data_IF_557657175869
#
_entry.id   IF_557657175869
#
_cell.length_a   1.000
_cell.length_b   1.000
_cell.length_c   1.000
_cell.angle_alpha   90.00
_cell.angle_beta   90.00
_cell.angle_gamma   90.00
#
_symmetry.space_group_name_H-M   'P 1'
#
loop_
_entity.id
_entity.type
_entity.pdbx_description
1 polymer ?
#
# COMPACT_ATOMS: atom_id res chain seq x y z
N UNK A 1 -19.81 -15.03 36.56
CA UNK A 1 -18.44 -14.86 35.73
C UNK A 1 -19.23 -15.34 34.20
N UNK A 2 -19.34 -14.36 33.38
CA UNK A 2 -19.88 -14.36 32.27
C UNK A 2 -18.90 -15.11 31.09
N UNK A 3 -18.75 -16.29 30.80
CA UNK A 3 -18.27 -16.92 29.83
C UNK A 3 -17.59 -15.82 28.65
N UNK A 4 -17.18 -15.29 28.11
CA UNK A 4 -16.52 -14.48 27.18
C UNK A 4 -16.13 -15.29 25.95
N UNK A 5 -17.51 -15.00 25.05
CA UNK A 5 -17.50 -15.60 23.83
C UNK A 5 -16.20 -15.44 23.06
N UNK A 6 -15.35 -16.57 22.82
CA UNK A 6 -14.15 -16.71 22.25
C UNK A 6 -14.48 -17.53 20.54
N UNK A 7 -13.56 -16.65 19.94
CA UNK A 7 -13.63 -16.99 18.21
C UNK A 7 -12.44 -17.05 17.51
N UNK A 8 -11.87 -18.07 17.41
CA UNK A 8 -10.88 -18.42 16.68
C UNK A 8 -11.34 -18.43 15.04
N UNK A 9 -10.04 -17.23 14.12
CA UNK A 9 -9.56 -16.94 13.01
C UNK A 9 -8.59 -17.52 12.16
N UNK A 10 -8.76 -18.41 11.05
CA UNK A 10 -7.37 -18.43 10.72
C UNK A 10 -7.03 -17.91 9.22
N UNK A 11 -6.17 -16.69 9.64
CA UNK A 11 -5.83 -16.15 8.16
C UNK A 11 -4.99 -16.83 7.28
N UNK A 12 -4.71 -16.95 6.20
CA UNK A 12 -3.89 -16.96 5.62
C UNK A 12 -3.53 -15.69 4.60
N UNK A 13 -2.39 -15.74 4.04
CA UNK A 13 -1.59 -14.61 2.85
C UNK A 13 -0.37 -15.34 2.32
N UNK A 14 -0.51 -14.97 0.71
CA UNK A 14 0.70 -15.59 0.15
C UNK A 14 0.56 -14.78 -1.38
N UNK A 15 1.61 -13.89 -1.92
CA UNK A 15 2.35 -13.79 -3.16
C UNK A 15 2.31 -14.69 -4.05
N UNK A 16 1.34 -14.84 -4.93
CA UNK A 16 1.27 -16.03 -5.82
C UNK A 16 2.03 -16.49 -7.18
N UNK A 17 2.78 -15.16 -6.99
CA UNK A 17 3.94 -14.95 -8.20
C UNK A 17 3.21 -15.75 -9.40
N UNK A 18 2.03 -14.70 -9.86
CA UNK A 18 1.23 -15.31 -11.25
C UNK A 18 1.93 -14.56 -12.28
N UNK A 19 3.28 -13.99 -12.60
CA UNK A 19 3.08 -13.15 -13.26
C UNK A 19 3.56 -13.94 -14.71
N UNK A 20 2.74 -13.46 -15.59
CA UNK A 20 2.39 -14.08 -17.20
C UNK A 20 3.63 -14.09 -17.86
N UNK A 21 4.10 -15.72 -18.42
CA UNK A 21 5.25 -15.67 -19.56
C UNK A 21 6.56 -15.60 -18.14
N UNK A 22 6.91 -15.52 -17.23
CA UNK A 22 7.83 -15.32 -16.28
C UNK A 22 7.97 -15.75 -15.40
N UNK A 23 6.83 -16.76 -14.19
CA UNK A 23 6.82 -16.98 -13.51
C UNK A 23 6.67 -18.92 -13.59
N UNK A 24 7.49 -19.31 -13.54
CA UNK A 24 7.55 -20.65 -13.55
C UNK A 24 6.61 -21.79 -13.26
N UNK A 25 6.08 -22.71 -13.83
CA UNK A 25 5.16 -23.79 -13.14
C UNK A 25 4.28 -23.31 -12.46
N UNK A 26 3.40 -22.19 -13.26
CA UNK A 26 1.86 -21.22 -12.71
C UNK A 26 0.90 -22.26 -12.66
N UNK A 27 0.39 -22.97 -13.55
CA UNK A 27 -0.38 -23.56 -13.84
C UNK A 27 -0.79 -24.91 -12.76
N UNK A 28 0.53 -25.46 -12.89
CA UNK A 28 0.53 -26.49 -11.56
C UNK A 28 0.99 -26.00 -10.13
N UNK A 29 1.39 -24.94 -9.49
CA UNK A 29 1.27 -23.79 -8.52
C UNK A 29 0.30 -23.96 -8.32
N UNK A 30 -0.45 -23.33 -8.98
CA UNK A 30 -2.16 -22.64 -8.86
C UNK A 30 -2.88 -23.89 -8.66
N UNK A 31 -2.53 -25.12 -9.11
CA UNK A 31 -3.09 -26.54 -8.59
C UNK A 31 -3.13 -27.07 -7.69
N UNK A 32 -1.67 -26.46 -6.87
CA UNK A 32 -1.26 -27.34 -5.96
C UNK A 32 -1.44 -26.41 -4.34
N UNK A 33 -1.61 -25.09 -4.68
CA UNK A 33 -2.06 -23.75 -3.92
C UNK A 33 -3.85 -23.85 -3.69
N UNK A 34 -4.51 -24.29 -4.70
CA UNK A 34 -5.78 -24.78 -4.53
C UNK A 34 -6.25 -26.07 -3.77
N UNK A 35 -5.15 -27.19 -4.05
CA UNK A 35 -5.62 -28.48 -3.28
C UNK A 35 -5.09 -27.81 -1.46
N UNK A 36 -4.24 -27.63 -1.37
CA UNK A 36 -3.75 -26.93 0.27
C UNK A 36 -4.92 -26.04 0.88
N UNK A 37 -5.23 -25.08 0.22
CA UNK A 37 -6.20 -24.29 0.68
C UNK A 37 -7.58 -25.03 1.11
N UNK A 38 -7.37 -25.87 -0.01
CA UNK A 38 -9.02 -26.68 0.26
C UNK A 38 -8.81 -28.06 1.68
N UNK A 39 -7.72 -28.43 1.59
CA UNK A 39 -7.68 -29.58 3.05
C UNK A 39 -7.12 -28.93 4.20
N UNK A 40 -6.91 -27.33 3.95
CA UNK A 40 -6.98 -26.25 5.65
C UNK A 40 -7.86 -25.17 5.87
N UNK A 41 -7.71 -25.35 6.98
CA UNK A 41 -8.94 -24.54 7.47
C UNK A 41 -9.21 -22.94 7.43
N UNK A 42 -8.58 -23.16 6.69
CA UNK A 42 -8.59 -21.55 6.68
C UNK A 42 -9.81 -20.81 6.91
N UNK A 43 -10.15 -19.52 7.31
CA UNK A 43 -11.02 -18.80 7.02
C UNK A 43 -11.48 -17.84 6.30
N UNK A 44 -10.09 -17.18 5.98
CA UNK A 44 -9.56 -16.17 5.47
C UNK A 44 -8.74 -15.88 4.71
N UNK A 45 -8.77 -15.57 3.20
CA UNK A 45 -7.66 -16.29 2.42
C UNK A 45 -6.81 -14.77 1.52
N UNK A 46 -5.75 -14.17 1.82
CA UNK A 46 -5.55 -13.05 0.99
C UNK A 46 -4.27 -13.65 0.34
N UNK A 47 -4.49 -13.02 -1.14
CA UNK A 47 -3.88 -13.38 -2.15
C UNK A 47 -3.30 -12.21 -3.01
N UNK A 48 -2.09 -12.22 -3.33
CA UNK A 48 -1.20 -11.16 -4.06
C UNK A 48 -0.79 -11.85 -5.26
N UNK A 49 -0.42 -11.39 -6.08
CA UNK A 49 -0.08 -11.34 -7.34
C UNK A 49 -0.80 -12.12 -8.87
N UNK A 50 -2.25 -12.69 -8.00
CA UNK A 50 -3.02 -13.51 -8.89
C UNK A 50 -3.56 -12.96 -10.56
N UNK A 51 -2.47 -12.16 -11.44
CA UNK A 51 -2.35 -11.52 -12.26
C UNK A 51 -3.65 -12.21 -13.40
N UNK A 52 -3.82 -13.36 -13.22
CA UNK A 52 -5.09 -13.89 -14.41
C UNK A 52 -6.08 -13.94 -13.87
N UNK A 53 -7.29 -13.16 -14.05
CA UNK A 53 -8.35 -13.84 -13.83
C UNK A 53 -9.17 -15.40 -14.16
N UNK A 54 -8.28 -16.07 -15.18
CA UNK A 54 -8.81 -17.48 -15.39
C UNK A 54 -7.75 -18.17 -14.21
N UNK A 55 -6.69 -18.11 -13.39
CA UNK A 55 -6.39 -18.44 -12.81
C UNK A 55 -7.29 -18.66 -11.30
N UNK A 56 -7.73 -16.54 -10.93
CA UNK A 56 -8.72 -16.80 -10.36
C UNK A 56 -9.69 -17.21 -10.13
N UNK A 57 -10.23 -17.08 -11.45
CA UNK A 57 -11.86 -18.18 -11.48
C UNK A 57 -11.62 -20.02 -11.40
N UNK A 58 -10.21 -20.27 -11.69
CA UNK A 58 -9.80 -21.71 -11.59
C UNK A 58 -9.80 -22.03 -9.81
N UNK A 59 -9.57 -20.79 -8.93
CA UNK A 59 -9.49 -21.01 -7.41
C UNK A 59 -10.58 -21.08 -7.16
N UNK A 60 -11.64 -20.51 -7.54
CA UNK A 60 -12.80 -19.85 -6.86
C UNK A 60 -13.59 -20.96 -7.02
N UNK A 61 -13.61 -22.26 -8.53
CA UNK A 61 -14.41 -23.41 -8.87
C UNK A 61 -13.64 -24.03 -7.84
N UNK A 62 -12.62 -24.33 -7.57
CA UNK A 62 -11.89 -25.11 -6.94
C UNK A 62 -12.27 -25.04 -5.23
N UNK A 63 -12.56 -23.91 -4.24
CA UNK A 63 -12.43 -23.60 -3.16
C UNK A 63 -13.88 -23.37 -3.46
N UNK A 64 -15.00 -23.66 -3.74
CA UNK A 64 -16.71 -23.20 -4.18
C UNK A 64 -16.75 -23.96 -2.78
N UNK A 65 -16.86 -24.84 -2.00
CA UNK A 65 -17.47 -26.06 -1.21
C UNK A 65 -16.63 -25.30 0.37
N UNK A 66 -15.33 -24.60 0.54
CA UNK A 66 -14.86 -24.52 1.52
C UNK A 66 -14.88 -22.60 1.93
N UNK A 67 -14.80 -22.47 0.72
CA UNK A 67 -15.08 -20.30 0.60
C UNK A 67 -15.63 -19.75 -0.10
N UNK A 68 -17.17 -19.87 -0.11
CA UNK A 68 -18.10 -19.52 -1.21
C UNK A 68 -18.03 -18.43 -1.67
N UNK A 69 -17.37 -17.27 -0.34
CA UNK A 69 -17.54 -16.11 -1.31
C UNK A 69 -15.97 -15.30 -1.50
N UNK A 70 -15.42 -15.00 -2.34
CA UNK A 70 -14.87 -14.40 -2.79
C UNK A 70 -14.62 -13.16 -4.03
N UNK A 71 -14.11 -12.58 -3.80
CA UNK A 71 -13.57 -10.96 -4.33
C UNK A 71 -12.58 -11.23 -5.40
N UNK A 72 -12.31 -10.29 -6.81
CA UNK A 72 -11.51 -10.09 -7.27
C UNK A 72 -11.29 -8.38 -7.67
N UNK A 73 -9.95 -7.77 -7.54
CA UNK A 73 -9.70 -6.61 -7.44
C UNK A 73 -9.32 -6.04 -8.82
N UNK A 74 -10.15 -5.39 -9.59
CA UNK A 74 -9.39 -5.05 -10.72
C UNK A 74 -8.86 -3.79 -11.20
N UNK A 75 -7.54 -3.60 -11.02
CA UNK A 75 -7.07 -2.17 -10.81
C UNK A 75 -5.93 -2.26 -12.37
N UNK A 76 -5.51 -0.85 -12.41
CA UNK A 76 -4.38 -0.90 -13.56
C UNK A 76 -4.78 -1.33 -14.57
N UNK A 77 -3.94 -1.98 -16.03
CA UNK A 77 -3.80 -2.42 -17.31
C UNK A 77 -3.76 -4.10 -17.48
N UNK A 78 -3.24 -4.34 -16.29
CA UNK A 78 -3.08 -6.33 -16.24
C UNK A 78 -3.92 -6.68 -15.02
N UNK A 79 -4.02 -5.66 -14.22
CA UNK A 79 -5.19 -6.30 -13.04
C UNK A 79 -4.16 -6.10 -11.52
N UNK A 80 -4.75 -5.49 -10.11
CA UNK A 80 -3.96 -4.92 -8.73
C UNK A 80 -3.25 -6.83 -8.60
N UNK A 81 -3.43 -7.75 -9.31
CA UNK A 81 -3.01 -9.09 -8.62
C UNK A 81 -4.19 -9.82 -7.48
N UNK A 82 -4.77 -8.90 -6.98
CA UNK A 82 -5.34 -8.88 -5.40
C UNK A 82 -6.60 -9.70 -5.31
N UNK A 83 -7.18 -10.81 -4.61
CA UNK A 83 -8.29 -11.60 -4.72
C UNK A 83 -7.85 -11.97 -2.82
N UNK A 84 -9.36 -11.61 -2.58
CA UNK A 84 -10.09 -12.09 -1.16
C UNK A 84 -10.50 -13.37 -1.76
N UNK A 85 -10.29 -14.96 -0.67
CA UNK A 85 -11.38 -16.19 -0.34
C UNK A 85 -11.82 -15.86 1.34
N UNK A 86 -13.09 -16.22 1.29
CA UNK A 86 -13.32 -16.59 2.52
C UNK A 86 -14.94 -17.65 2.73
N UNK A 87 -14.83 -18.10 4.25
CA UNK A 87 -15.99 -18.89 4.45
C UNK A 87 -17.00 -17.92 5.24
N UNK A 88 -16.85 -16.88 5.31
CA UNK A 88 -17.77 -15.83 5.91
C UNK A 88 -17.84 -15.00 4.29
N UNK A 89 -19.22 -14.43 4.76
CA UNK A 89 -19.98 -13.27 3.59
C UNK A 89 -19.16 -11.98 3.30
N UNK A 90 -18.82 -11.71 2.46
CA UNK A 90 -18.22 -10.32 1.82
C UNK A 90 -19.67 -9.85 1.54
N UNK A 91 -19.56 -8.58 2.42
CA UNK A 91 -21.24 -7.52 2.43
C UNK A 91 -20.18 -6.33 1.35
N UNK A 92 -19.21 -6.11 1.58
CA UNK A 92 -19.33 -4.68 0.36
C UNK A 92 -17.51 -4.93 0.18
N UNK A 93 -16.79 -4.71 -0.91
CA UNK A 93 -15.30 -4.14 -1.06
C UNK A 93 -15.29 -2.95 -1.67
N UNK A 94 -13.90 -2.66 -1.19
CA UNK A 94 -13.63 -1.13 -1.72
C UNK A 94 -12.17 -1.52 -2.56
N UNK A 95 -11.67 -0.76 -3.34
CA UNK A 95 -10.60 -1.13 -4.09
C UNK A 95 -9.72 0.54 -3.79
N UNK A 96 -8.92 0.94 -3.50
CA UNK A 96 -7.89 1.93 -3.51
C UNK A 96 -6.48 1.98 -4.02
N UNK A 97 -6.61 2.47 -5.28
CA UNK A 97 -5.18 2.32 -6.33
C UNK A 97 -4.31 3.86 -6.20
N UNK A 98 -2.86 2.95 -5.68
CA UNK A 98 -2.05 4.14 -5.60
C UNK A 98 -1.44 5.01 -6.10
N UNK A 99 -1.55 6.56 -5.54
CA UNK A 99 -1.09 7.46 -6.48
C UNK A 99 0.20 7.02 -7.25
N UNK A 100 1.61 6.41 -6.82
CA UNK A 100 2.59 6.33 -7.26
C UNK A 100 2.99 4.58 -7.48
N UNK A 101 3.04 4.11 -8.71
CA UNK A 101 3.07 2.95 -9.08
C UNK A 101 4.17 2.60 -10.04
N UNK A 102 5.05 3.62 -10.15
CA UNK A 102 6.40 2.99 -10.81
C UNK A 102 6.40 4.03 -12.16
N UNK A 103 7.24 3.24 -13.05
CA UNK A 103 7.16 4.35 -14.37
C UNK A 103 6.81 3.23 -15.64
N UNK A 104 6.28 3.63 -16.58
CA UNK A 104 5.69 2.78 -18.20
C UNK A 104 6.87 2.74 -18.50
N UNK A 105 7.41 3.63 -19.00
CA UNK A 105 8.95 3.14 -19.58
C UNK A 105 10.00 2.25 -19.12
N UNK A 106 10.06 2.07 -18.15
CA UNK A 106 9.95 0.83 -17.58
C UNK A 106 9.54 -0.40 -17.46
N UNK A 107 9.48 -0.65 -18.64
CA UNK A 107 8.61 -2.37 -18.84
C UNK A 107 9.27 -3.40 -18.46
N UNK A 108 10.68 -3.48 -17.88
CA UNK A 108 10.84 -4.59 -17.16
C UNK A 108 10.16 -4.56 -15.67
N UNK A 109 9.82 -3.51 -15.02
CA UNK A 109 9.44 -2.97 -13.75
C UNK A 109 8.03 -2.76 -13.82
N UNK A 110 7.19 -4.20 -13.74
CA UNK A 110 5.70 -4.67 -13.60
C UNK A 110 4.61 -3.55 -13.25
N UNK A 111 5.03 -3.06 -11.99
CA UNK A 111 4.20 -2.39 -11.29
C UNK A 111 3.73 -1.49 -11.81
N UNK A 112 3.68 -0.55 -12.66
CA UNK A 112 3.15 0.57 -13.32
C UNK A 112 1.50 -0.15 -13.84
N UNK A 113 2.07 -1.28 -15.02
CA UNK A 113 1.37 -2.07 -15.24
C UNK A 113 -0.33 -2.98 -14.61
N UNK A 114 0.22 -3.24 -13.21
CA UNK A 114 -0.38 -3.67 -12.63
C UNK A 114 -1.24 -2.78 -11.61
N UNK A 115 -0.52 -1.70 -11.37
CA UNK A 115 -1.70 -0.44 -10.65
C UNK A 115 -1.61 -0.84 -9.36
N UNK A 116 -0.73 -1.05 -8.55
CA UNK A 116 -0.98 -1.37 -7.06
C UNK A 116 -1.63 -0.83 -6.54
N UNK A 117 -2.34 -1.51 -5.41
CA UNK A 117 -3.63 -0.66 -4.96
C UNK A 117 -3.83 -1.57 -3.72
N UNK A 118 -4.32 -1.22 -2.82
CA UNK A 118 -5.09 -2.07 -1.29
C UNK A 118 -6.82 -2.15 -1.62
N UNK A 119 -7.11 -3.84 -1.81
CA UNK A 119 -8.37 -4.20 -1.81
C UNK A 119 -9.07 -4.21 0.04
N UNK A 120 -10.22 -3.79 -0.29
CA UNK A 120 -10.85 -3.63 1.01
C UNK A 120 -11.93 -4.67 1.09
N UNK A 121 -12.73 -6.29 2.16
CA UNK A 121 -13.81 -6.56 2.31
C UNK A 121 -14.15 -6.17 3.22
N UNK A 122 -15.51 -5.95 3.32
CA UNK A 122 -16.38 -5.98 5.21
C UNK A 122 -17.01 -7.61 4.82
N UNK A 123 -16.14 -8.10 6.17
CA UNK A 123 -17.23 -9.30 6.23
C UNK A 123 -17.90 -9.66 7.13
N UNK A 124 -18.67 -10.56 8.13
CA UNK A 124 -19.56 -10.81 9.30
C UNK A 124 -18.57 -11.82 9.57
N UNK A 125 -18.22 -11.85 10.72
CA UNK A 125 -17.45 -12.90 11.55
C UNK A 125 -18.40 -13.22 12.94
N UNK A 126 -19.24 -13.75 13.01
CA UNK A 126 -20.23 -13.90 13.96
C UNK A 126 -20.98 -12.66 14.32
N UNK A 127 -20.80 -12.10 14.88
CA UNK A 127 -21.71 -10.93 15.94
C UNK A 127 -20.75 -9.42 15.02
N UNK A 128 -19.42 -10.12 14.51
CA UNK A 128 -18.34 -9.08 14.69
C UNK A 128 -18.18 -8.36 13.15
N UNK A 129 -18.02 -7.11 13.18
CA UNK A 129 -18.12 -6.70 11.68
C UNK A 129 -16.52 -6.34 11.65
N UNK A 130 -16.07 -6.94 10.53
CA UNK A 130 -14.11 -7.18 10.26
C UNK A 130 -14.11 -6.53 8.74
N UNK A 131 -12.94 -5.62 9.01
CA UNK A 131 -12.59 -4.71 7.63
C UNK A 131 -11.49 -5.71 7.39
N UNK A 132 -11.41 -6.25 6.22
CA UNK A 132 -10.20 -6.89 5.32
C UNK A 132 -9.66 -6.40 4.45
N UNK A 133 -8.21 -6.22 4.86
CA UNK A 133 -7.46 -5.36 3.84
C UNK A 133 -6.13 -6.17 3.29
N UNK A 134 -6.20 -6.70 1.49
CA UNK A 134 -5.36 -7.50 0.61
C UNK A 134 -4.41 -6.18 0.22
N UNK A 135 -3.23 -6.06 0.52
CA UNK A 135 -2.46 -5.07 -0.48
C UNK A 135 -1.39 -6.19 -0.73
N UNK A 136 -0.99 -4.89 -2.00
CA UNK A 136 0.49 -5.40 -2.72
C UNK A 136 1.63 -4.46 -3.12
N UNK A 137 2.33 -3.44 -2.03
CA UNK A 137 2.87 -2.37 -2.21
C UNK A 137 4.16 -2.53 -3.67
N UNK A 138 4.80 -1.94 -3.61
CA UNK A 138 5.79 -1.26 -5.23
C UNK A 138 6.81 -2.47 -4.82
N UNK A 139 7.04 -3.10 -6.25
CA UNK A 139 8.47 -4.00 -5.38
C UNK A 139 9.86 -3.29 -5.28
N UNK A 140 10.42 -3.31 -4.05
CA UNK A 140 12.55 -3.18 -4.18
C UNK A 140 13.16 -4.09 -4.82
N UNK A 141 13.49 -3.53 -6.26
CA UNK A 141 13.80 -3.74 -7.53
C UNK A 141 15.61 -4.15 -7.33
N UNK A 142 16.38 -2.88 -6.56
CA UNK A 142 17.74 -3.18 -5.83
C UNK A 142 18.02 -2.07 -4.62
N UNK A 143 17.85 -2.53 -3.41
CA UNK A 143 18.28 -2.22 -1.91
C UNK A 143 19.06 -0.97 -2.10
N UNK A 144 20.44 -1.19 -2.80
CA UNK A 144 20.91 -0.24 -2.65
C UNK A 144 21.24 0.94 -3.49
N UNK A 145 20.12 0.68 -4.52
CA UNK A 145 19.90 2.10 -5.70
C UNK A 145 18.54 1.92 -6.11
N UNK A 146 17.59 2.51 -4.53
CA UNK A 146 16.04 2.16 -4.75
C UNK A 146 15.74 3.47 -5.25
N UNK A 147 15.37 3.93 -6.43
CA UNK A 147 14.68 5.21 -7.08
C UNK A 147 13.08 5.16 -6.54
N UNK A 148 12.87 3.43 -6.51
CA UNK A 148 11.22 3.56 -5.89
C UNK A 148 11.27 3.80 -4.36
N UNK A 149 11.79 4.10 -3.06
CA UNK A 149 12.04 4.28 -2.16
C UNK A 149 10.49 5.51 -2.06
N UNK A 150 10.80 6.43 -2.48
CA UNK A 150 9.54 7.69 -1.92
C UNK A 150 8.44 7.17 -2.60
N UNK A 151 8.44 5.82 -3.84
CA UNK A 151 6.89 5.60 -4.31
C UNK A 151 6.26 4.45 -2.86
N UNK A 152 7.52 3.82 -2.62
CA UNK A 152 7.17 2.57 -1.69
C UNK A 152 6.47 3.63 -0.22
N UNK A 153 7.36 4.47 0.07
CA UNK A 153 6.88 5.61 1.43
C UNK A 153 5.40 6.06 1.33
N UNK A 154 5.17 6.65 -0.18
CA UNK A 154 3.87 7.68 -0.23
C UNK A 154 2.65 6.31 -0.53
N UNK A 155 3.23 5.19 -0.87
CA UNK A 155 1.67 3.97 -0.88
C UNK A 155 2.08 3.30 0.64
N UNK A 156 2.56 3.00 1.62
CA UNK A 156 2.59 3.24 2.81
C UNK A 156 2.15 4.23 3.72
N UNK A 157 2.26 5.37 3.27
CA UNK A 157 1.13 6.63 3.62
C UNK A 157 -0.39 6.72 3.05
N UNK A 158 -0.52 5.96 2.03
CA UNK A 158 -1.68 6.38 1.39
C UNK A 158 -2.44 4.95 2.44
N UNK A 159 -1.99 3.88 2.43
CA UNK A 159 -2.24 2.74 3.00
C UNK A 159 -3.33 3.00 4.67
N UNK A 160 -1.95 3.84 5.54
CA UNK A 160 -2.25 3.87 6.36
C UNK A 160 -3.54 4.76 6.74
N UNK A 161 -3.43 6.10 5.83
CA UNK A 161 -5.03 6.55 5.59
C UNK A 161 -6.11 5.87 5.58
N UNK A 162 -5.64 5.26 3.97
CA UNK A 162 -7.11 4.51 4.13
C UNK A 162 -7.41 3.49 4.99
N UNK A 163 -6.68 2.93 5.76
CA UNK A 163 -7.05 1.80 6.78
C UNK A 163 -7.80 2.60 8.35
N UNK A 164 -7.21 3.99 8.61
CA UNK A 164 -7.57 4.48 9.25
C UNK A 164 -9.23 5.42 8.92
N UNK A 165 -9.66 5.72 7.80
CA UNK A 165 -10.74 6.34 7.43
C UNK A 165 -11.37 5.05 7.15
N UNK A 166 -11.49 4.43 7.14
CA UNK A 166 -12.16 3.05 6.30
C UNK A 166 -12.49 2.61 7.78
N UNK A 167 -11.74 2.08 8.58
CA UNK A 167 -11.66 1.05 10.31
C UNK A 167 -12.48 1.94 11.04
N UNK A 168 -13.00 2.89 10.73
CA UNK A 168 -13.67 3.46 12.12
C UNK A 168 -15.15 2.85 12.64
N UNK A 169 -15.67 1.90 11.93
CA UNK A 169 -17.21 1.70 12.51
C UNK A 169 -16.20 -0.22 12.62
N UNK A 170 -15.23 -0.78 12.28
CA UNK A 170 -14.95 -2.35 12.26
C UNK A 170 -14.66 -2.29 13.58
N UNK A 171 -15.10 -3.45 14.19
CA UNK A 171 -14.64 -4.60 15.13
C UNK A 171 -13.61 -4.83 15.07
N UNK A 172 -13.15 -5.37 14.02
CA UNK A 172 -11.89 -6.35 13.78
C UNK A 172 -11.26 -6.02 12.57
N UNK A 173 -9.74 -5.85 12.43
CA UNK A 173 -9.22 -5.11 11.36
C UNK A 173 -7.94 -6.28 10.87
N UNK A 174 -7.81 -6.42 9.90
CA UNK A 174 -6.81 -7.40 9.51
C UNK A 174 -6.20 -7.17 8.05
N UNK A 175 -4.91 -6.38 7.83
CA UNK A 175 -4.72 -6.28 7.05
C UNK A 175 -3.20 -7.27 6.50
N UNK A 176 -3.69 -8.25 5.23
CA UNK A 176 -2.66 -9.21 4.77
C UNK A 176 -1.86 -8.96 3.39
N UNK A 177 -0.66 -8.88 3.68
CA UNK A 177 0.29 -9.30 1.94
C UNK A 177 1.43 -8.82 2.24
N UNK A 178 1.76 -8.05 0.94
CA UNK A 178 3.31 -7.62 0.34
C UNK A 178 3.47 -6.85 0.37
N UNK A 179 4.31 -6.53 1.40
CA UNK A 179 4.55 -4.61 1.61
C UNK A 179 5.90 -4.50 0.80
N UNK A 180 6.58 -5.39 0.62
CA UNK A 180 7.89 -5.33 -0.24
C UNK A 180 8.76 -4.26 0.55
N UNK A 181 8.98 -4.49 2.14
CA UNK A 181 9.83 -3.99 3.25
C UNK A 181 9.87 -4.53 4.24
N UNK A 182 10.99 -4.71 5.15
CA UNK A 182 11.49 -5.65 5.88
C UNK A 182 10.71 -4.75 6.75
N UNK A 183 10.83 -5.67 8.32
CA UNK A 183 10.21 -4.63 9.29
C UNK A 183 10.91 -3.05 10.25
N UNK A 184 11.92 -3.11 9.31
CA UNK A 184 12.66 -1.56 9.85
C UNK A 184 12.67 -0.84 8.79
N UNK A 185 12.36 -1.04 7.34
CA UNK A 185 12.07 -0.41 6.79
C UNK A 185 10.83 0.87 6.80
N UNK A 186 11.25 2.12 6.68
CA UNK A 186 10.06 3.43 6.92
C UNK A 186 8.77 3.41 6.21
N UNK A 187 8.64 2.59 5.82
CA UNK A 187 7.04 2.65 5.08
C UNK A 187 6.49 1.71 5.94
N UNK A 188 7.08 0.79 6.58
CA UNK A 188 6.78 -0.54 7.64
C UNK A 188 6.23 0.33 8.98
N UNK A 189 7.58 0.97 9.53
CA UNK A 189 7.28 1.44 10.60
C UNK A 189 6.18 2.67 10.68
N UNK A 190 6.52 2.85 9.56
CA UNK A 190 4.93 4.37 9.36
C UNK A 190 3.78 3.66 9.47
N UNK A 191 3.22 3.02 9.11
CA UNK A 191 2.38 1.87 8.92
C UNK A 191 1.87 1.73 10.07
N UNK A 192 2.86 0.74 10.60
CA UNK A 192 2.27 -0.25 11.83
C UNK A 192 2.21 1.25 13.11
N UNK A 193 3.34 2.29 13.00
CA UNK A 193 2.94 3.42 14.26
C UNK A 193 1.71 4.14 14.03
N UNK A 194 1.25 4.68 12.79
CA UNK A 194 -0.07 5.45 12.82
C UNK A 194 -0.76 4.76 12.34
N UNK A 195 -1.51 3.42 12.30
CA UNK A 195 -2.32 2.56 12.51
C UNK A 195 -2.48 1.55 13.72
N UNK A 196 -1.18 1.52 14.40
CA UNK A 196 -1.61 0.38 15.54
C UNK A 196 -1.80 -0.63 15.32
N UNK A 197 -1.49 -0.97 14.39
CA UNK A 197 -1.67 -2.48 13.66
C UNK A 197 -0.41 -3.03 14.64
N UNK A 198 -1.18 -4.48 14.74
CA UNK A 198 0.08 -5.51 15.50
C UNK A 198 0.24 -6.92 14.45
N UNK A 199 2.00 -7.12 14.61
CA UNK A 199 2.56 -7.72 13.32
C UNK A 199 2.27 -9.54 13.99
N UNK A 200 1.62 -10.12 13.68
CA UNK A 200 1.14 -11.45 13.97
C UNK A 200 2.71 -12.33 14.31
N UNK A 201 3.26 -12.16 13.54
CA UNK A 201 5.05 -12.68 13.73
C UNK A 201 5.65 -12.09 15.25
N UNK A 202 5.17 -11.15 15.83
CA UNK A 202 5.66 -10.66 16.71
C UNK A 202 5.17 -10.53 18.04
N UNK A 203 3.51 -10.74 17.54
CA UNK A 203 2.85 -11.06 18.96
C UNK A 203 2.64 -12.74 19.25
N UNK A 204 2.98 -13.73 18.25
CA UNK A 204 2.74 -14.93 18.07
C UNK A 204 3.34 -15.52 19.78
N UNK A 205 2.13 -16.27 20.27
CA UNK A 205 2.88 -17.26 21.47
C UNK A 205 3.69 -18.50 20.93
N UNK A 206 3.00 -18.77 19.90
CA UNK A 206 4.06 -19.92 18.77
C UNK A 206 4.21 -19.73 17.64
N UNK A 207 5.51 -19.60 17.24
CA UNK A 207 5.87 -20.15 15.77
C UNK A 207 6.58 -21.26 14.87
N UNK A 208 6.32 -21.65 13.52
CA UNK A 208 6.47 -22.64 13.11
C UNK A 208 6.81 -22.41 11.49
N UNK A 209 8.18 -22.15 11.52
CA UNK A 209 8.34 -21.45 9.69
C UNK A 209 9.95 -20.96 9.84
N UNK A 210 10.07 -20.45 8.39
CA UNK A 210 11.49 -19.64 7.95
C UNK A 210 11.97 -19.08 9.48
N UNK A 211 13.35 -19.01 9.86
CA UNK A 211 13.77 -18.09 10.86
C UNK A 211 13.34 -16.67 10.30
N UNK A 212 13.40 -15.64 11.65
CA UNK A 212 12.98 -14.35 11.39
C UNK A 212 11.59 -14.23 10.88
N UNK A 213 10.84 -14.87 10.83
CA UNK A 213 9.70 -14.89 9.97
C UNK A 213 9.99 -14.51 8.39
N UNK A 214 11.10 -14.86 7.67
CA UNK A 214 11.30 -14.71 6.47
C UNK A 214 10.64 -15.18 5.63
N UNK A 215 9.67 -14.43 4.50
CA UNK A 215 9.28 -14.49 3.34
C UNK A 215 9.70 -14.94 1.99
N UNK A 216 10.65 -14.01 1.96
CA UNK A 216 11.63 -14.27 0.51
C UNK A 216 12.57 -15.10 0.87
N UNK A 217 13.07 -16.00 0.78
CA UNK A 217 14.34 -17.40 1.59
C UNK A 217 15.08 -17.51 0.32
N UNK A 218 16.85 -17.67 0.60
CA UNK A 218 17.58 -17.83 -0.32
C UNK A 218 17.70 -19.57 -0.65
N UNK A 219 17.23 -20.13 -0.23
CA UNK A 219 16.31 -21.73 -0.59
C UNK A 219 15.90 -21.86 -1.53
N UNK A 220 14.53 -20.75 -1.67
CA UNK A 220 13.84 -20.68 -2.87
C UNK A 220 14.26 -20.35 -4.13
N UNK A 221 14.30 -21.85 -5.28
CA UNK A 221 14.23 -21.70 -6.61
C UNK A 221 14.28 -21.25 -7.29
N UNK A 222 13.47 -20.23 -7.16
CA UNK A 222 12.84 -19.01 -7.71
C UNK A 222 13.05 -17.67 -7.80
N UNK A 223 13.58 -17.17 -6.69
CA UNK A 223 14.52 -15.66 -6.29
C UNK A 223 16.03 -15.86 -6.91
N UNK A 224 16.05 -15.00 -7.22
CA UNK A 224 17.39 -14.67 -7.25
C UNK A 224 18.42 -14.28 -6.10
N UNK A 225 19.98 -14.41 -5.57
CA UNK A 225 20.61 -14.21 -4.61
C UNK A 225 20.41 -12.59 -4.45
N UNK A 226 20.58 -11.69 -5.99
CA UNK A 226 20.84 -10.25 -5.69
C UNK A 226 19.30 -9.98 -5.18
N UNK A 227 18.17 -10.25 -5.18
CA UNK A 227 16.86 -9.53 -4.88
C UNK A 227 17.24 -10.21 -3.03
N UNK A 228 17.71 -10.99 -1.92
CA UNK A 228 17.80 -10.59 -1.23
C UNK A 228 18.81 -10.12 0.03
N UNK A 229 20.06 -9.83 -1.22
CA UNK A 229 21.08 -9.00 -0.60
C UNK A 229 20.88 -7.48 0.02
N UNK A 230 21.17 -7.23 1.33
CA UNK A 230 22.27 -7.78 2.06
C UNK A 230 21.85 -8.68 2.83
N UNK A 231 20.69 -9.24 3.16
CA UNK A 231 19.98 -10.17 3.80
C UNK A 231 20.58 -11.86 3.34
N UNK A 232 21.75 -12.34 4.04
CA UNK A 232 21.93 -13.76 3.15
C UNK A 232 20.96 -14.66 3.46
N UNK A 233 20.24 -14.89 4.32
CA UNK A 233 19.45 -15.70 4.35
C UNK A 233 18.04 -15.59 4.13
N UNK A 234 17.64 -14.43 3.65
CA UNK A 234 16.14 -13.97 3.33
C UNK A 234 15.79 -12.66 3.86
N UNK A 235 14.44 -12.22 3.36
CA UNK A 235 13.97 -11.10 4.12
C UNK A 235 12.54 -11.44 4.00
N UNK A 236 11.68 -10.75 5.11
CA UNK A 236 10.42 -10.18 5.91
C UNK A 236 9.76 -9.82 4.88
N UNK A 237 8.76 -9.64 3.69
CA UNK A 237 7.92 -8.67 2.99
C UNK A 237 6.82 -8.89 2.82
N UNK A 238 6.51 -10.00 3.50
CA UNK A 238 5.01 -10.46 3.70
C UNK A 238 4.52 -10.24 5.11
N UNK A 239 3.27 -10.00 5.35
CA UNK A 239 2.58 -9.44 7.24
C UNK A 239 1.52 -9.93 7.15
N UNK A 240 0.52 -10.46 8.27
CA UNK A 240 -0.78 -10.24 8.68
C UNK A 240 -0.41 -9.50 10.00
N UNK A 241 -1.21 -8.43 9.69
CA UNK A 241 -1.18 -7.28 10.99
C UNK A 241 -2.72 -6.76 11.23
N UNK A 242 -2.91 -6.70 12.56
CA UNK A 242 -4.07 -6.76 13.05
C UNK A 242 -4.54 -5.71 14.14
N UNK A 243 -5.69 -5.51 14.09
CA UNK A 243 -6.43 -4.48 15.46
C UNK A 243 -7.65 -4.88 15.58
N UNK A 244 -7.70 -4.93 17.03
CA UNK A 244 -8.89 -4.69 17.56
C UNK A 244 -9.73 -3.27 17.76
N UNK A 245 -11.01 -3.45 17.86
CA UNK A 245 -11.49 -2.00 18.09
C UNK A 245 -12.24 -2.52 19.80
N UNK A 246 -12.27 -1.31 20.75
CA UNK A 246 -12.10 -1.43 22.00
C UNK A 246 -13.20 -2.28 23.02
N UNK A 247 -14.02 -3.08 21.84
CA UNK A 247 -14.64 -4.24 22.61
C UNK A 247 -13.54 -5.60 22.32
N UNK A 248 -13.22 -5.74 21.77
CA UNK A 248 -12.31 -7.29 21.10
C UNK A 248 -10.99 -6.74 21.07
N UNK A 249 -10.70 -7.90 22.25
CA UNK A 249 -9.33 -8.08 21.64
C UNK A 249 -8.96 -9.02 20.87
N UNK A 250 -7.96 -9.31 20.81
CA UNK A 250 -7.40 -10.13 19.87
C UNK A 250 -5.95 -10.83 20.27
N UNK A 251 -5.60 -11.93 20.13
CA UNK A 251 -4.28 -12.78 20.25
C UNK A 251 -4.07 -13.38 19.32
N UNK A 252 -2.44 -13.54 18.82
CA UNK A 252 -2.31 -14.70 18.03
C UNK A 252 -2.10 -15.68 18.54
N UNK A 253 -2.49 -16.51 18.68
CA UNK A 253 -2.21 -17.51 19.60
C UNK A 253 -0.67 -18.47 18.86
N UNK A 254 -1.28 -18.78 17.54
CA UNK A 254 -0.13 -19.54 16.14
C UNK A 254 -0.07 -18.56 15.46
N UNK A 255 1.50 -18.76 14.57
CA UNK A 255 2.06 -18.62 13.34
C UNK A 255 2.73 -19.22 12.67
N UNK A 256 2.49 -19.63 11.77
CA UNK A 256 3.55 -20.16 10.45
C UNK A 256 4.04 -19.84 9.50
N UNK A 257 5.20 -19.93 8.89
CA UNK A 257 5.01 -19.36 7.30
C UNK A 257 5.60 -21.17 6.82
N UNK A 258 5.31 -21.15 5.09
CA UNK A 258 5.57 -22.34 4.40
C UNK A 258 7.13 -22.15 4.60
N UNK A 259 8.10 -23.58 4.28
CA UNK A 259 9.23 -23.69 4.30
C UNK A 259 10.24 -24.19 2.94
N UNK A 260 9.66 -23.06 1.86
CA UNK A 260 10.12 -23.46 0.81
C UNK A 260 9.53 -24.36 0.37
N UNK A 261 10.28 -25.75 0.87
CA UNK A 261 9.86 -27.66 0.34
C UNK A 261 8.76 -27.53 0.38
N UNK A 262 7.65 -28.18 -0.58
CA UNK A 262 6.12 -28.93 -0.43
C UNK A 262 6.30 -30.02 -0.12
N UNK A 263 6.25 -31.13 0.97
CA UNK A 263 6.15 -32.58 0.73
C UNK A 263 5.58 -32.95 -0.45
N UNK A 264 5.98 -33.88 -0.97
CA UNK A 264 5.57 -34.54 -2.52
C UNK A 264 5.57 -33.95 -3.28
N UNK A 265 6.00 -32.55 -3.49
CA UNK A 265 6.40 -31.92 -4.72
C UNK A 265 7.39 -30.75 -4.90
N UNK A 266 8.24 -31.33 -5.96
CA UNK A 266 9.21 -30.97 -6.50
C UNK A 266 9.09 -29.56 -6.68
N UNK A 267 8.15 -29.17 -6.49
CA UNK A 267 8.74 -26.89 -6.19
C UNK A 267 7.96 -26.74 -5.24
N UNK A 268 8.27 -25.10 -4.62
CA UNK A 268 7.27 -24.46 -3.38
C UNK A 268 5.74 -23.74 -4.58
N UNK A 269 5.49 -23.54 -3.77
CA UNK A 269 3.94 -22.56 -4.36
C UNK A 269 3.96 -21.42 -4.56
N UNK A 270 4.97 -20.90 -4.17
CA UNK A 270 5.36 -19.57 -4.58
C UNK A 270 6.99 -19.16 -4.57
N UNK A 271 7.98 -18.37 -4.98
CA UNK A 271 8.85 -17.44 -4.71
C UNK A 271 9.19 -16.76 -3.41
N UNK A 272 7.56 -16.36 -2.90
CA UNK A 272 7.22 -16.25 -1.49
C UNK A 272 6.61 -17.58 -0.79
N UNK A 273 6.96 -17.27 1.08
CA UNK A 273 6.51 -18.22 1.96
C UNK A 273 5.20 -18.04 2.19
N UNK A 274 4.11 -18.87 1.89
CA UNK A 274 2.67 -18.56 2.57
C UNK A 274 3.14 -17.95 3.75
N UNK A 275 2.50 -17.37 4.74
CA UNK A 275 1.61 -16.85 6.01
C UNK A 275 0.59 -17.35 6.28
N UNK A 276 0.39 -18.29 7.43
CA UNK A 276 -0.73 -18.58 8.26
C UNK A 276 -0.76 -18.08 9.76
N UNK A 277 -2.00 -17.28 10.23
CA UNK A 277 -1.62 -17.08 11.76
C UNK A 277 -3.41 -17.19 12.00
N UNK A 278 -3.25 -17.70 13.31
CA UNK A 278 -4.85 -18.23 13.97
C UNK A 278 -4.75 -17.00 15.10
N UNK A 279 -5.51 -16.44 15.44
CA UNK A 279 -6.44 -15.22 16.04
C UNK A 279 -7.27 -15.96 17.10
N UNK A 280 -7.22 -15.38 18.25
CA UNK A 280 -8.34 -15.61 19.22
C UNK A 280 -9.05 -14.15 19.26
N UNK A 281 -10.24 -14.37 18.79
CA UNK A 281 -11.03 -13.12 19.30
C UNK A 281 -11.39 -13.39 20.68
N UNK A 282 -11.89 -11.91 21.21
CA UNK A 282 -12.34 -11.86 23.07
C UNK A 282 -13.47 -11.11 22.71
N UNK A 283 -14.46 -11.22 22.76
CA UNK A 283 -15.15 -9.62 22.79
C UNK A 283 -15.79 -9.64 24.64
N UNK A 284 -15.71 -8.63 24.97
CA UNK A 284 -15.78 -8.06 26.21
C UNK A 284 -17.05 -7.21 26.44
N UNK A 285 -17.78 -7.18 27.75
CA UNK A 285 -19.23 -6.22 27.45
C UNK A 285 -18.51 -5.30 28.68
N UNK A 286 -19.05 -3.97 28.29
CA UNK A 286 -18.55 -2.42 28.45
C UNK A 286 -18.15 -2.23 30.34
N UNK A 287 -18.73 -3.15 30.98
CA UNK A 287 -18.92 -3.05 32.34
C UNK A 287 -17.64 -2.86 32.65
N UNK A 288 -16.34 -3.83 32.10
CA UNK A 288 -15.20 -4.06 33.37
C UNK A 288 -13.90 -2.89 32.80
N UNK A 289 -14.03 -2.54 32.14
CA UNK A 289 -12.73 -1.90 31.50
C UNK A 289 -11.74 -0.66 31.67
N UNK A 290 -12.70 -0.31 33.20
CA UNK A 290 -12.30 1.67 33.62
C UNK A 290 -11.44 1.70 35.16
N UNK A 291 -11.35 0.39 35.63
CA UNK A 291 -11.02 1.11 37.04
C UNK A 291 -9.50 0.95 36.96
N UNK A 292 -8.37 -0.47 35.92
CA UNK A 292 -6.94 -0.18 36.65
C UNK A 292 -5.84 0.49 35.42
N UNK A 293 -6.33 1.31 34.21
CA UNK A 293 -5.40 1.54 32.83
C UNK A 293 -4.92 2.84 33.01
N UNK A 294 -5.51 3.92 34.09
CA UNK A 294 -5.27 5.43 33.75
C UNK A 294 -3.78 5.88 34.42
N UNK A 295 -2.90 5.08 34.84
CA UNK A 295 -2.27 6.20 35.89
C UNK A 295 -1.09 5.98 34.81
N UNK A 296 -0.43 4.79 34.27
CA UNK A 296 0.46 4.26 33.26
C UNK A 296 0.75 4.61 31.59
N UNK A 297 -0.62 5.15 31.44
CA UNK A 297 -1.46 5.36 30.17
C UNK A 297 -0.71 6.53 29.21
N UNK A 298 -0.44 7.85 30.19
CA UNK A 298 -0.17 9.11 29.82
C UNK A 298 1.30 9.36 29.41
N UNK A 299 2.44 8.60 29.98
CA UNK A 299 3.83 8.51 29.51
C UNK A 299 4.02 8.05 27.98
N UNK A 300 3.45 6.76 28.49
CA UNK A 300 3.53 5.74 26.96
C UNK A 300 2.51 6.39 25.96
N UNK A 301 1.87 7.27 25.81
CA UNK A 301 1.15 7.57 24.90
C UNK A 301 1.85 8.81 24.60
N UNK A 302 2.17 9.74 24.79
CA UNK A 302 3.10 11.04 24.58
C UNK A 302 4.55 10.74 23.90
N UNK A 303 5.02 9.55 24.39
CA UNK A 303 6.25 8.56 23.65
C UNK A 303 5.51 8.12 22.27
N UNK A 304 4.89 7.10 22.44
CA UNK A 304 4.11 7.02 20.96
C UNK A 304 3.63 7.79 20.04
N UNK A 305 3.14 9.20 20.51
CA UNK A 305 2.96 10.06 19.78
C UNK A 305 4.10 10.78 18.85
N UNK A 306 5.33 10.99 19.85
CA UNK A 306 7.07 11.24 19.53
C UNK A 306 7.65 10.79 18.75
N UNK A 307 7.82 9.16 18.84
CA UNK A 307 8.04 8.62 17.74
C UNK A 307 7.46 8.32 16.23
N UNK A 308 5.91 8.57 16.16
CA UNK A 308 4.87 9.31 15.30
C UNK A 308 5.87 9.91 14.40
N UNK A 309 6.08 11.13 15.21
CA UNK A 309 6.15 12.56 14.63
C UNK A 309 8.17 12.02 13.51
N UNK A 310 8.86 11.42 14.59
CA UNK A 310 9.99 11.30 14.16
C UNK A 310 9.70 10.50 12.74
N UNK A 311 9.17 9.82 12.84
CA UNK A 311 9.11 8.24 11.72
C UNK A 311 8.20 9.27 10.31
N UNK A 312 7.47 10.03 10.94
CA UNK A 312 6.30 11.26 9.51
C UNK A 312 7.49 11.95 9.23
N UNK A 313 8.70 12.64 10.06
CA UNK A 313 9.41 13.58 9.56
C UNK A 313 10.75 13.11 8.25
N UNK A 314 11.04 11.73 9.27
CA UNK A 314 12.08 10.54 8.38
C UNK A 314 11.23 10.77 6.69
N UNK A 315 10.05 10.14 7.02
CA UNK A 315 8.86 9.58 5.31
C UNK A 315 8.71 11.06 4.90
N UNK A 316 8.61 12.01 5.21
CA UNK A 316 8.52 13.45 4.91
C UNK A 316 9.89 13.71 3.54
N UNK A 317 10.55 13.65 4.26
CA UNK A 317 12.33 13.95 4.07
C UNK A 317 12.46 12.84 2.57
N UNK A 318 12.18 11.87 2.91
CA UNK A 318 12.37 10.60 1.42
C UNK A 318 11.52 10.86 0.16
N UNK A 319 10.38 11.69 0.69
CA UNK A 319 9.09 11.88 -0.52
C UNK A 319 9.75 13.75 -1.35
N UNK A 320 10.35 14.22 -0.13
CA UNK A 320 11.35 15.66 -0.93
C UNK A 320 12.50 15.01 -1.53
N UNK A 321 13.22 13.98 -1.16
CA UNK A 321 14.00 13.63 -2.07
C UNK A 321 13.44 13.25 -3.43
N UNK A 322 12.68 12.13 -3.10
CA UNK A 322 11.67 11.91 -4.15
C UNK A 322 11.14 13.09 -5.11
N UNK A 323 10.73 14.06 -4.45
CA UNK A 323 9.87 15.45 -5.53
C UNK A 323 11.33 15.88 -5.96
N UNK A 324 12.37 16.29 -5.46
CA UNK A 324 13.69 17.27 -6.32
C UNK A 324 14.13 16.52 -7.42
N UNK A 325 14.43 15.14 -7.11
CA UNK A 325 14.20 14.29 -8.63
C UNK A 325 13.14 14.17 -9.59
N UNK A 326 12.20 14.07 -9.18
CA UNK A 326 11.02 14.19 -10.33
C UNK A 326 10.77 15.38 -10.89
N UNK A 327 11.38 16.70 -10.17
CA UNK A 327 11.36 18.35 -10.70
C UNK A 327 12.39 18.32 -11.52
N UNK A 328 13.88 17.78 -11.29
CA UNK A 328 15.08 17.31 -12.11
C UNK A 328 14.87 16.53 -13.53
N UNK A 329 14.35 15.40 -13.19
CA UNK A 329 13.78 15.07 -14.38
C UNK A 329 12.36 15.53 -15.63
N UNK A 330 11.79 16.32 -14.67
CA UNK A 330 10.66 17.38 -15.29
C UNK A 330 11.88 18.23 -16.14
N UNK A 331 12.78 19.06 -15.61
CA UNK A 331 13.21 20.16 -16.03
C UNK A 331 14.39 19.22 -17.21
N UNK A 332 14.43 18.22 -17.12
CA UNK A 332 15.40 17.51 -18.69
C UNK A 332 14.74 17.28 -19.21
N UNK A 333 13.62 16.48 -19.19
CA UNK A 333 12.89 16.44 -20.00
C UNK A 333 12.40 17.29 -21.38
N UNK A 334 11.91 18.78 -20.64
CA UNK A 334 11.45 19.85 -21.12
C UNK A 334 12.81 20.64 -21.89
N UNK A 335 13.55 20.27 -21.00
CA UNK A 335 14.63 20.88 -21.97
C UNK A 335 15.39 20.26 -23.18
N UNK A 336 15.25 18.87 -23.25
CA UNK A 336 15.78 18.40 -24.46
C UNK A 336 13.91 18.27 -25.21
N UNK A 337 13.62 18.53 -24.66
CA UNK A 337 11.57 18.73 -25.86
C UNK A 337 12.54 20.19 -26.34
N UNK A 338 12.50 21.04 -25.92
CA UNK A 338 12.75 22.56 -26.50
C UNK A 338 13.48 22.49 -27.23
N UNK A 339 15.06 21.53 -26.97
CA UNK A 339 16.01 21.15 -28.34
C UNK A 339 15.37 20.63 -29.55
N UNK A 340 14.84 19.53 -29.09
CA UNK A 340 14.29 18.91 -30.36
C UNK A 340 13.37 19.46 -31.31
N UNK A 341 12.79 20.74 -30.55
CA UNK A 341 11.98 21.81 -31.30
C UNK A 341 12.78 22.83 -32.08
N UNK A 342 13.81 22.98 -31.57
CA UNK A 342 14.73 24.02 -32.39
C UNK A 342 15.40 23.33 -33.40
N UNK A 343 15.81 22.18 -33.04
CA UNK A 343 16.00 20.92 -34.24
C UNK A 343 15.09 20.85 -35.50
N UNK A 344 13.59 20.70 -35.07
CA UNK A 344 13.19 20.35 -36.22
C UNK A 344 12.66 21.92 -36.78
N UNK A 345 12.61 23.02 -36.48
CA UNK A 345 12.63 24.48 -36.63
C UNK A 345 13.94 24.53 -37.84
N UNK A 346 14.94 24.63 -37.14
CA UNK A 346 16.38 24.76 -37.78
C UNK A 346 15.96 23.82 -39.36
N UNK A 347 15.54 22.40 -39.35
CA UNK A 347 15.40 21.65 -40.61
C UNK A 347 14.31 22.08 -41.74
N UNK A 348 13.41 22.50 -40.70
CA UNK A 348 12.04 23.26 -41.29
C UNK A 348 12.78 24.79 -41.92
N UNK A 349 13.87 24.91 -41.55
CA UNK A 349 14.32 26.63 -42.28
C UNK A 349 15.27 25.57 -43.56
N UNK A 350 15.90 24.80 -43.10
CA UNK A 350 16.87 24.43 -44.24
C UNK A 350 16.18 24.11 -45.63
N UNK A 351 14.89 23.38 -45.36
CA UNK A 351 13.70 22.62 -46.68
C UNK A 351 13.83 24.34 -47.00
N UNK A 352 13.15 24.85 -46.19
CA UNK A 352 12.63 26.16 -47.15
C UNK A 352 13.70 27.27 -48.13
N UNK A 353 14.89 26.72 -47.83
CA UNK A 353 15.89 27.27 -48.11
C UNK A 353 15.87 27.50 -50.30
N UNK A 354 15.60 26.21 -50.60
CA UNK A 354 15.81 26.12 -52.22
C UNK A 354 14.51 26.97 -52.44
N UNK A 355 13.61 26.97 -51.88
CA UNK A 355 12.07 27.83 -52.28
C UNK A 355 12.06 29.22 -52.04
N UNK A 356 13.24 29.87 -51.20
CA UNK A 356 13.57 31.06 -51.19
C UNK A 356 14.43 31.63 -51.97
N UNK A 357 15.65 30.79 -52.77
CA UNK A 357 16.35 30.60 -53.74
C UNK A 357 15.77 30.32 -54.93
N UNK A 358 15.70 32.24 -55.68
CA UNK A 358 15.19 32.00 -57.05
C UNK A 358 16.21 31.48 -58.15
N UNK A 359 16.54 30.34 -58.37
CA UNK A 359 17.15 29.87 -59.89
C UNK A 359 18.50 28.82 -59.33
N UNK A 360 18.48 28.19 -58.49
CA UNK A 360 19.50 26.83 -58.36
C UNK A 360 18.94 25.76 -58.03
N UNK A 361 18.59 24.53 -59.15
CA UNK A 361 18.60 23.32 -58.87
C UNK A 361 19.39 22.91 -57.99
N UNK A 362 19.49 22.61 -57.15
CA UNK A 362 20.37 21.90 -56.40
C UNK A 362 19.68 20.76 -55.62
N UNK A 363 20.13 18.93 -56.12
CA UNK A 363 18.88 18.01 -55.33
C UNK A 363 19.04 18.42 -53.97
N UNK A 364 17.53 18.17 -53.30
CA UNK A 364 18.10 18.36 -51.74
C UNK A 364 17.93 16.77 -51.63
N UNK A 365 18.69 16.48 -50.12
CA UNK A 365 18.87 15.00 -49.55
C UNK A 365 17.69 15.04 -49.00
N UNK A 366 16.39 14.29 -49.82
CA UNK A 366 14.66 14.07 -49.09
C UNK A 366 14.81 12.61 -47.93
N UNK A 367 15.86 11.72 -48.71
CA UNK A 367 16.26 10.64 -47.57
C UNK A 367 16.67 10.83 -45.94
N UNK A 368 17.34 11.92 -46.25
CA UNK A 368 18.10 12.40 -44.62
C UNK A 368 17.30 13.19 -43.87
N UNK A 369 16.50 13.98 -44.81
CA UNK A 369 15.61 15.14 -44.59
C UNK A 369 14.53 14.21 -43.46
N UNK A 370 13.85 13.46 -44.04
CA UNK A 370 12.40 12.51 -43.60
C UNK A 370 13.32 12.21 -42.11
N UNK A 371 14.79 11.07 -42.34
CA UNK A 371 15.18 10.55 -41.51
C UNK A 371 15.32 11.84 -39.98
N UNK A 372 15.83 12.42 -40.48
CA UNK A 372 16.41 13.79 -39.11
C UNK A 372 14.57 13.86 -38.59
N UNK A 373 13.39 14.48 -39.43
CA UNK A 373 12.56 14.60 -39.34
C UNK A 373 11.53 13.41 -38.57
N UNK A 374 11.66 12.86 -38.77
CA UNK A 374 11.34 11.29 -37.83
C UNK A 374 11.84 11.12 -36.66
N UNK A 375 13.26 11.47 -36.34
CA UNK A 375 14.00 11.66 -35.14
C UNK A 375 13.87 12.73 -33.96
N UNK A 376 13.75 14.04 -34.91
CA UNK A 376 12.93 15.09 -33.90
C UNK A 376 11.41 14.70 -33.64
N UNK A 377 10.24 14.10 -34.47
CA UNK A 377 9.01 13.59 -34.24
C UNK A 377 9.40 12.50 -32.67
N UNK A 378 9.79 11.79 -32.90
CA UNK A 378 10.39 10.69 -31.78
C UNK A 378 10.79 11.14 -30.71
N UNK A 379 11.72 11.83 -30.66
CA UNK A 379 12.53 12.76 -29.34
C UNK A 379 11.21 13.87 -28.83
N UNK A 380 10.68 14.45 -29.75
CA UNK A 380 8.93 15.58 -29.08
C UNK A 380 8.29 14.39 -28.24
N UNK A 381 7.99 13.34 -28.78
CA UNK A 381 6.92 12.48 -28.86
C UNK A 381 7.13 11.66 -27.26
N UNK A 382 8.53 11.31 -27.16
CA UNK A 382 9.21 10.55 -26.19
C UNK A 382 9.13 11.85 -24.94
N UNK A 383 9.96 13.32 -25.15
CA UNK A 383 10.36 14.04 -24.03
C UNK A 383 8.78 14.83 -23.47
N UNK A 384 7.39 14.84 -24.50
CA UNK A 384 6.53 15.04 -24.04
C UNK A 384 5.85 14.27 -23.16
N UNK A 385 5.83 12.86 -23.26
CA UNK A 385 5.22 11.70 -22.47
C UNK A 385 6.21 11.64 -21.80
N UNK A 386 7.28 11.63 -21.42
CA UNK A 386 8.33 11.89 -20.29
C UNK A 386 7.72 13.07 -19.03
N UNK A 387 7.74 14.59 -19.57
CA UNK A 387 6.88 15.81 -19.40
C UNK A 387 5.94 15.02 -18.44
N UNK A 388 4.60 14.36 -18.87
CA UNK A 388 3.49 14.20 -18.14
C UNK A 388 3.77 13.19 -17.39
N UNK A 389 4.55 11.95 -17.79
CA UNK A 389 4.41 11.74 -16.04
C UNK A 389 5.48 11.42 -15.08
N UNK A 390 6.47 12.33 -15.43
CA UNK A 390 7.04 13.59 -14.38
C UNK A 390 6.44 14.14 -13.78
N UNK A 391 5.47 15.47 -14.39
CA UNK A 391 4.15 16.27 -13.95
C UNK A 391 3.41 15.40 -13.04
N UNK A 392 2.54 14.38 -13.06
CA UNK A 392 1.99 13.55 -12.37
C UNK A 392 2.58 13.08 -11.66
N UNK A 393 3.74 12.60 -11.16
CA UNK A 393 4.81 12.31 -10.39
C UNK A 393 5.04 13.26 -9.16
N UNK A 394 5.06 14.50 -9.59
CA UNK A 394 5.45 15.61 -8.97
C UNK A 394 4.30 15.79 -8.10
N UNK A 395 2.98 15.77 -9.11
CA UNK A 395 1.98 16.51 -7.97
C UNK A 395 1.33 15.40 -6.78
N UNK A 396 1.96 13.86 -7.38
CA UNK A 396 1.38 12.85 -6.14
C UNK A 396 2.43 13.03 -4.84
N UNK A 397 3.28 13.46 -5.47
CA UNK A 397 4.66 13.78 -4.24
C UNK A 397 4.44 15.12 -3.61
N UNK A 398 4.28 15.71 -4.71
CA UNK A 398 3.76 17.06 -3.41
C UNK A 398 2.68 17.03 -2.44
N UNK A 399 1.44 15.90 -3.09
CA UNK A 399 0.38 15.82 -2.40
C UNK A 399 0.72 15.34 -1.13
N UNK A 400 1.44 14.09 -1.23
CA UNK A 400 1.66 13.35 0.05
C UNK A 400 2.63 14.67 0.80
N UNK A 401 3.54 15.38 0.49
CA UNK A 401 4.04 15.86 1.24
C UNK A 401 3.59 16.97 2.29
N UNK A 402 2.43 17.64 1.45
CA UNK A 402 1.71 18.27 2.03
C UNK A 402 1.04 18.27 3.36
N UNK A 403 0.28 16.72 2.51
CA UNK A 403 -0.55 15.69 3.77
C UNK A 403 0.07 15.44 4.53
N UNK A 404 1.50 15.16 4.64
CA UNK A 404 2.76 14.98 6.09
C UNK A 404 3.35 15.84 6.64
N UNK A 405 3.13 16.92 6.32
CA UNK A 405 2.85 18.32 7.26
C UNK A 405 2.33 18.83 7.86
N UNK A 406 0.80 18.89 7.44
CA UNK A 406 -0.03 19.02 7.79
C UNK A 406 -0.70 18.02 9.28
N UNK A 407 -0.34 16.92 9.21
CA UNK A 407 -0.51 15.40 9.88
C UNK A 407 0.68 15.73 10.89
N UNK A 408 2.42 15.99 10.54
CA UNK A 408 3.27 16.42 11.88
C UNK A 408 2.29 17.72 12.89
N UNK A 409 1.95 18.46 11.68
CA UNK A 409 1.87 19.72 12.93
C UNK A 409 0.44 19.59 13.68
N UNK A 410 -0.23 18.66 13.14
CA UNK A 410 -1.19 18.21 14.40
C UNK A 410 -0.67 17.42 15.56
N UNK A 411 0.14 16.59 15.13
CA UNK A 411 0.95 15.09 16.22
C UNK A 411 1.66 16.81 17.36
N UNK A 412 2.29 17.36 16.71
CA UNK A 412 3.24 18.58 17.29
C UNK A 412 2.68 19.01 17.84
N UNK A 413 0.84 19.84 17.94
CA UNK A 413 0.05 20.25 18.69
C UNK A 413 -0.43 19.34 20.07
N UNK A 414 -0.52 17.87 19.41
CA UNK A 414 -1.04 16.92 20.42
C UNK A 414 0.35 16.98 21.50
N UNK A 415 1.20 16.48 21.26
CA UNK A 415 2.50 16.87 21.90
C UNK A 415 3.05 17.68 22.60
N UNK A 416 2.19 19.17 22.06
CA UNK A 416 2.41 20.55 22.90
C UNK A 416 1.26 20.51 24.04
N UNK A 417 0.12 19.66 24.13
CA UNK A 417 -0.93 19.85 25.06
C UNK A 417 -1.40 20.83 24.76
N UNK A 418 -1.93 21.79 23.43
CA UNK A 418 -3.15 22.81 23.42
C UNK A 418 -4.48 22.06 22.93
N UNK A 419 -5.28 23.13 24.09
CA UNK A 419 -6.69 22.31 23.28
C UNK A 419 -7.07 22.57 22.38
N UNK A 420 -7.48 21.64 21.49
CA UNK A 420 -8.22 21.70 20.32
C UNK A 420 -9.71 22.79 20.65
N UNK A 421 -9.80 24.07 20.13
CA UNK A 421 -11.15 25.12 20.64
C UNK A 421 -11.91 23.81 20.27
N UNK A 422 -12.73 24.06 21.42
CA UNK A 422 -14.02 22.88 21.40
C UNK A 422 -15.10 24.07 20.66
N UNK A 423 -15.78 24.38 20.22
CA UNK A 423 -16.92 24.59 19.52
C UNK A 423 -17.80 25.49 20.52
N UNK A 424 -17.42 26.74 20.90
CA UNK A 424 -18.52 27.42 21.77
C UNK A 424 -19.81 26.95 22.17
N UNK A 425 -20.46 25.97 22.65
CA UNK A 425 -22.09 26.03 23.06
C UNK A 425 -22.28 26.70 24.11
N UNK A 426 -22.24 28.53 24.00
CA UNK A 426 -22.80 29.27 25.04
C UNK A 426 -24.61 29.20 24.82
N UNK A 427 -25.34 28.21 25.37
CA UNK A 427 -26.50 28.88 26.41
C UNK A 427 -25.94 29.39 27.52
N UNK A 428 -26.22 30.86 27.25
CA UNK A 428 -26.46 31.23 28.53
C UNK A 428 -28.50 31.87 28.33
N UNK A 429 -28.50 31.28 29.76
CA UNK A 429 -29.98 32.05 30.29
C UNK A 429 -29.92 33.56 30.39
N UNK A 430 -31.46 34.39 29.93
CA UNK A 430 -31.38 35.23 30.54
C UNK A 430 -31.40 35.40 32.48
N UNK A 431 -31.15 37.18 32.79
CA UNK A 431 -30.54 37.27 34.35
C UNK A 431 -32.14 37.58 34.57
N UNK A 432 -32.53 36.78 36.35
CA UNK A 432 -33.61 37.41 37.24
C UNK A 432 -33.41 38.82 37.70
N UNK A 433 -34.63 39.57 37.94
CA UNK A 433 -34.73 40.82 38.06
C UNK A 433 -34.01 41.34 39.29
N UNK A 434 -33.62 42.60 39.15
CA UNK A 434 -33.29 43.28 40.93
C UNK A 434 -34.23 44.78 40.17
N UNK A 435 -35.22 45.14 40.63
CA UNK A 435 -35.95 46.78 41.29
C UNK A 435 -35.70 46.57 42.14
N UNK A 436 -35.48 47.79 43.07
CA UNK A 436 -36.46 48.64 42.77
C UNK A 436 -35.69 50.40 42.77
N UNK A 437 -36.16 51.56 42.18
CA UNK A 437 -36.45 52.88 42.71
C UNK A 437 -37.14 53.64 41.45
N UNK A 438 -38.37 54.69 41.59
CA UNK A 438 -39.15 54.95 40.97
C UNK A 438 -38.47 56.96 41.31
N UNK A 439 -39.28 57.33 39.75
CA UNK A 439 -39.14 59.12 39.79
C UNK A 439 -38.32 59.57 37.92
N UNK A 440 -38.46 59.28 36.84
CA UNK A 440 -39.49 60.55 36.02
C UNK A 440 -38.90 62.12 35.70
N UNK A 441 -38.56 62.46 35.25
CA UNK A 441 -38.60 62.27 33.70
C UNK A 441 -37.83 63.25 32.92
N UNK A 442 -37.90 63.43 31.36
CA UNK A 442 -37.67 64.75 30.70
C UNK A 442 -35.84 65.05 30.53
N UNK A 443 -35.47 65.16 29.34
CA UNK A 443 -35.68 65.69 28.11
C UNK A 443 -34.97 64.91 27.12
#
# INVERSE_FOLDING_TARGET
MANAESVRLQVFSLNCWGIRYLSKHCSQRYAMLGDMLYKKEHDIVLLQEVWSEKDYLSLKQKLASCHPHSHYFKSGVIGSGLAVFSKHRIHDTFLYRYSLNGYPYMAHHGDWFGGKAVGMAVLSIGSLIANIYVTHLHAEYCRDKDPYLPHRVVQAWELQQFIRHTSAGADLVILGGDLNMHPQDLGNRLLRTSTGLRDSYLETAKFDGCEDGMTLIADNPFISKNEILPFEKGLRIDYILYKGSPKVNIYCDYMCTTKGSVPDHPFPYSDHEALTAELRLETHTPSEAQSDKKLWKHDSAAGKVAELVDIMTEARTEVKVGLHCAERMRYTATRTGVMGLALLFLELAIAAVPYLALGAEQPFPLTSFYMLAGLCFAILLTTFLLYIFKTMELKSLQGAEDQMRLAIGSLQEKLRGFPLAQPHSTQRRPPEGLEPSAFDPEE
#
